data_IF_543575859367
#
_entry.id   IF_543575859367
#
_cell.length_a   1.000
_cell.length_b   1.000
_cell.length_c   1.000
_cell.angle_alpha   90.00
_cell.angle_beta   90.00
_cell.angle_gamma   90.00
#
_symmetry.space_group_name_H-M   'P 1'
#
loop_
_entity.id
_entity.type
_entity.pdbx_description
1 polymer ?
#
# COMPACT_ATOMS: atom_id res chain seq x y z
N UNK A 1 10.94 -55.41 -8.29
CA UNK A 1 10.99 -53.74 -8.61
C UNK A 1 11.88 -53.02 -9.58
N UNK A 2 10.69 -52.31 -9.99
CA UNK A 2 10.85 -50.91 -11.09
C UNK A 2 10.49 -49.58 -10.70
N UNK A 3 11.59 -49.07 -10.67
CA UNK A 3 11.62 -47.90 -10.33
C UNK A 3 11.07 -46.89 -11.33
N UNK A 4 9.35 -45.75 -10.50
CA UNK A 4 8.74 -45.26 -11.00
C UNK A 4 9.63 -43.50 -11.34
N UNK A 5 10.19 -42.67 -11.91
CA UNK A 5 10.66 -41.47 -11.91
C UNK A 5 9.42 -40.38 -12.13
N UNK A 6 8.86 -39.90 -11.36
CA UNK A 6 8.33 -38.73 -11.53
C UNK A 6 9.23 -37.37 -11.90
N UNK A 7 8.66 -37.04 -13.14
CA UNK A 7 9.39 -35.54 -13.65
C UNK A 7 7.81 -34.79 -12.86
N UNK A 8 8.74 -33.48 -12.57
CA UNK A 8 8.49 -32.02 -11.71
C UNK A 8 7.75 -31.74 -13.05
N UNK A 9 6.81 -30.61 -13.18
CA UNK A 9 6.60 -29.93 -14.43
C UNK A 9 7.21 -28.66 -13.85
N UNK A 10 8.22 -28.00 -14.18
CA UNK A 10 8.83 -26.65 -13.75
C UNK A 10 7.67 -25.80 -14.60
N UNK A 11 6.82 -25.40 -14.06
CA UNK A 11 5.99 -24.10 -14.86
C UNK A 11 7.39 -22.76 -14.64
N UNK A 12 7.74 -22.52 -15.71
CA UNK A 12 8.45 -21.47 -15.61
C UNK A 12 7.71 -20.03 -15.73
N UNK A 13 8.19 -19.30 -14.84
CA UNK A 13 7.40 -17.45 -14.47
C UNK A 13 8.16 -17.30 -15.01
N UNK A 14 8.20 -16.65 -16.46
CA UNK A 14 8.53 -15.64 -17.33
C UNK A 14 8.59 -14.33 -16.76
N UNK A 15 9.32 -13.99 -16.08
CA UNK A 15 9.72 -12.47 -15.23
C UNK A 15 10.28 -12.25 -16.93
N UNK A 16 8.90 -11.06 -17.52
CA UNK A 16 9.25 -10.44 -19.04
C UNK A 16 10.22 -9.23 -18.36
N UNK A 17 12.09 -9.67 -18.59
CA UNK A 17 12.35 -8.26 -18.96
C UNK A 17 11.70 -7.98 -20.91
N UNK A 18 11.39 -6.84 -20.90
CA UNK A 18 11.33 -6.11 -22.24
C UNK A 18 12.30 -5.75 -22.70
N UNK A 19 12.86 -6.26 -23.95
CA UNK A 19 13.97 -5.10 -24.54
C UNK A 19 13.46 -5.26 -26.18
N UNK A 20 13.78 -3.83 -26.33
CA UNK A 20 12.82 -3.74 -27.72
C UNK A 20 13.50 -4.37 -29.08
N UNK A 21 12.84 -5.08 -29.89
CA UNK A 21 13.72 -5.25 -31.50
C UNK A 21 12.64 -5.71 -31.89
N UNK A 22 12.17 -5.17 -33.36
CA UNK A 22 11.47 -4.88 -34.99
C UNK A 22 11.61 -6.50 -35.16
N UNK A 23 10.87 -7.03 -36.09
CA UNK A 23 10.88 -8.03 -37.09
C UNK A 23 9.84 -8.97 -37.55
N UNK A 24 8.86 -8.88 -39.04
CA UNK A 24 7.62 -9.40 -38.70
C UNK A 24 7.99 -10.57 -39.63
N UNK A 25 7.20 -11.79 -39.00
CA UNK A 25 7.02 -12.71 -39.91
C UNK A 25 6.23 -14.22 -39.37
N UNK A 26 4.79 -14.15 -40.03
CA UNK A 26 3.99 -15.41 -39.10
C UNK A 26 4.07 -16.71 -39.70
N UNK A 27 3.73 -17.48 -38.80
CA UNK A 27 3.37 -18.75 -39.17
C UNK A 27 2.40 -19.22 -38.50
N UNK A 28 1.16 -20.61 -38.45
CA UNK A 28 0.08 -20.72 -37.30
C UNK A 28 0.13 -21.81 -36.24
N UNK A 29 -0.11 -21.29 -35.58
CA UNK A 29 -0.61 -22.57 -34.57
C UNK A 29 -1.04 -23.70 -34.28
N UNK A 30 -0.85 -24.20 -33.04
CA UNK A 30 -1.76 -25.59 -32.96
C UNK A 30 -2.23 -25.29 -31.40
N UNK A 31 -3.42 -24.94 -31.09
CA UNK A 31 -3.86 -24.88 -29.86
C UNK A 31 -4.27 -25.90 -28.78
N UNK A 32 -3.77 -25.25 -27.62
CA UNK A 32 -4.29 -26.20 -26.62
C UNK A 32 -5.46 -25.40 -25.80
N UNK A 33 -6.35 -25.86 -25.46
CA UNK A 33 -7.23 -24.56 -24.79
C UNK A 33 -7.32 -24.17 -23.52
N UNK A 34 -6.26 -23.14 -23.55
CA UNK A 34 -6.46 -22.76 -22.33
C UNK A 34 -7.69 -21.69 -21.98
N UNK A 35 -8.42 -21.83 -20.84
CA UNK A 35 -9.56 -21.24 -20.38
C UNK A 35 -9.45 -19.66 -20.43
N UNK A 36 -9.58 -18.78 -21.75
CA UNK A 36 -9.58 -17.30 -21.83
C UNK A 36 -9.91 -17.01 -20.32
N UNK A 37 -9.22 -16.68 -19.14
CA UNK A 37 -9.17 -15.83 -18.28
C UNK A 37 -9.25 -14.31 -19.22
N UNK A 38 -10.62 -14.12 -18.76
CA UNK A 38 -11.23 -12.41 -19.41
C UNK A 38 -10.16 -11.47 -18.70
N UNK A 39 -9.70 -10.64 -19.58
CA UNK A 39 -8.69 -9.68 -19.30
C UNK A 39 -10.02 -8.35 -18.92
N UNK A 40 -9.68 -7.91 -17.18
CA UNK A 40 -9.98 -7.02 -16.41
C UNK A 40 -9.78 -5.56 -17.73
N UNK A 41 -9.37 -5.56 -18.58
CA UNK A 41 -9.38 -4.13 -19.61
C UNK A 41 -10.33 -3.23 -19.17
N UNK A 42 -11.39 -3.43 -18.91
CA UNK A 42 -12.37 -2.13 -18.36
C UNK A 42 -12.34 -1.92 -17.19
N UNK A 43 -11.48 -2.34 -16.27
CA UNK A 43 -11.83 -1.96 -14.70
C UNK A 43 -10.73 -0.32 -14.65
N UNK A 44 -11.61 0.70 -13.93
CA UNK A 44 -11.07 2.27 -13.71
C UNK A 44 -10.26 2.09 -12.54
N UNK A 45 -8.94 2.74 -12.96
CA UNK A 45 -7.79 2.96 -12.01
C UNK A 45 -8.00 4.00 -10.89
N UNK A 46 -7.87 3.56 -9.72
CA UNK A 46 -7.97 4.86 -8.81
C UNK A 46 -7.14 5.04 -8.00
N UNK A 47 -5.56 5.74 -8.06
CA UNK A 47 -4.50 5.96 -7.20
C UNK A 47 -4.70 6.82 -6.10
N UNK A 48 -5.60 7.57 -5.46
CA UNK A 48 -6.11 8.45 -4.73
C UNK A 48 -5.38 9.59 -4.93
N UNK A 49 -4.56 9.78 -6.25
CA UNK A 49 -4.11 11.14 -6.35
C UNK A 49 -5.53 11.96 -6.45
N UNK A 50 -4.79 13.69 -5.45
CA UNK A 50 -5.41 14.75 -6.02
C UNK A 50 -4.60 15.90 -5.73
N UNK A 51 -4.65 16.00 -7.24
CA UNK A 51 -3.23 17.56 -6.99
C UNK A 51 -4.50 18.82 -6.90
N UNK A 52 -5.59 18.94 -6.38
CA UNK A 52 -6.20 20.14 -5.97
C UNK A 52 -6.06 19.42 -4.46
N UNK A 53 -5.63 18.84 -3.79
CA UNK A 53 -5.79 18.80 -2.50
C UNK A 53 -5.31 20.12 -1.57
N UNK A 54 -5.96 20.50 -0.36
CA UNK A 54 -5.03 21.32 0.12
C UNK A 54 -4.14 21.01 1.39
N UNK A 55 -2.95 21.77 0.97
CA UNK A 55 -1.40 21.41 2.07
C UNK A 55 -1.65 22.47 2.58
N UNK A 56 -1.47 22.06 3.97
CA UNK A 56 -0.69 22.79 5.14
C UNK A 56 0.59 23.92 4.83
N UNK A 57 0.71 24.78 5.02
CA UNK A 57 2.25 25.34 4.88
C UNK A 57 2.96 25.08 5.83
N UNK A 58 4.18 25.55 5.68
CA UNK A 58 5.57 24.85 6.30
C UNK A 58 5.84 25.40 7.46
N UNK A 59 6.55 23.80 8.34
CA UNK A 59 6.04 24.51 9.97
C UNK A 59 4.93 23.59 10.35
N UNK A 60 4.30 23.16 9.37
CA UNK A 60 3.48 21.50 9.75
C UNK A 60 3.28 20.53 8.82
N UNK A 61 3.34 19.64 9.66
CA UNK A 61 3.83 18.20 9.29
C UNK A 61 2.47 17.37 8.50
N UNK A 62 2.89 16.92 7.29
CA UNK A 62 2.09 16.55 6.13
C UNK A 62 2.16 14.77 5.79
N UNK A 63 1.13 14.07 5.58
CA UNK A 63 1.37 12.53 5.36
C UNK A 63 0.75 12.94 4.19
N UNK A 64 1.35 12.30 3.15
CA UNK A 64 0.61 11.96 1.63
C UNK A 64 0.61 10.71 1.45
N UNK A 65 0.05 10.09 0.65
CA UNK A 65 -0.81 8.70 0.55
C UNK A 65 -0.83 8.85 -1.20
N UNK A 66 -0.31 7.44 -1.96
CA UNK A 66 -1.37 7.02 -3.12
C UNK A 66 -0.77 5.78 -3.40
N UNK A 67 -1.16 5.33 -4.39
CA UNK A 67 -1.02 3.74 -5.03
C UNK A 67 -0.38 4.38 -6.28
N UNK A 68 0.74 3.63 -6.49
CA UNK A 68 1.79 3.23 -8.00
C UNK A 68 1.80 1.70 -8.04
N UNK A 69 2.22 1.79 -9.25
CA UNK A 69 3.01 0.42 -9.86
C UNK A 69 4.47 0.43 -10.19
N UNK A 70 5.36 0.63 -9.21
CA UNK A 70 6.71 1.31 -9.39
C UNK A 70 7.40 0.38 -10.28
N UNK A 71 6.98 -0.95 -10.06
CA UNK A 71 7.45 -2.17 -11.39
C UNK A 71 6.16 -2.82 -11.52
N UNK A 72 6.84 -3.51 -12.85
CA UNK A 72 6.06 -4.49 -13.27
C UNK A 72 4.27 -4.68 -13.35
N UNK A 73 3.39 -5.52 -13.56
CA UNK A 73 2.29 -5.38 -13.71
C UNK A 73 1.59 -6.65 -13.09
N UNK A 74 2.02 -7.07 -11.85
CA UNK A 74 1.46 -8.18 -11.25
C UNK A 74 1.47 -7.91 -9.40
N UNK A 75 1.67 -6.18 -8.99
CA UNK A 75 2.05 -5.83 -8.40
C UNK A 75 1.34 -4.35 -7.88
N UNK A 76 0.77 -3.63 -6.89
CA UNK A 76 0.79 -2.61 -6.50
C UNK A 76 1.31 -1.84 -5.18
N UNK A 77 1.76 -0.76 -5.56
CA UNK A 77 2.40 -0.25 -4.08
C UNK A 77 1.76 0.95 -3.17
N UNK A 78 1.34 0.83 -2.37
CA UNK A 78 1.00 2.13 -0.88
C UNK A 78 2.15 2.81 -1.00
N UNK A 79 2.38 4.26 -1.21
CA UNK A 79 3.44 4.74 -0.62
C UNK A 79 3.29 6.27 -0.06
N UNK A 80 3.77 5.99 0.98
CA UNK A 80 3.44 7.04 2.06
C UNK A 80 4.64 8.07 1.93
N UNK A 81 4.84 9.61 1.85
CA UNK A 81 5.11 10.69 2.40
C UNK A 81 5.42 11.95 3.25
N UNK A 82 5.59 11.46 4.41
CA UNK A 82 5.67 12.59 5.47
C UNK A 82 6.93 13.87 5.03
N UNK A 83 6.26 14.79 4.73
CA UNK A 83 6.27 16.27 4.47
C UNK A 83 6.70 17.48 5.78
N UNK A 84 7.36 18.34 5.46
CA UNK A 84 7.39 19.42 6.79
C UNK A 84 7.30 20.42 4.99
N UNK A 85 6.52 21.44 4.73
CA UNK A 85 6.62 22.27 3.31
C UNK A 85 7.26 21.08 2.19
N UNK A 86 7.95 21.86 1.83
CA UNK A 86 8.70 21.05 0.31
C UNK A 86 9.69 19.88 1.06
N UNK A 87 10.31 19.42 2.34
CA UNK A 87 11.12 18.74 2.52
C UNK A 87 10.54 17.58 2.60
N UNK A 88 11.30 16.36 2.37
CA UNK A 88 10.73 14.97 2.60
C UNK A 88 11.41 14.57 4.07
N UNK A 89 10.56 14.03 4.99
CA UNK A 89 10.78 14.19 6.61
C UNK A 89 11.21 12.48 6.48
N UNK A 90 10.25 11.45 6.12
CA UNK A 90 10.22 9.98 5.56
C UNK A 90 9.70 9.81 4.25
N UNK A 91 9.94 8.37 4.08
CA UNK A 91 8.92 8.00 3.24
C UNK A 91 8.45 6.05 3.27
N UNK A 92 7.55 5.90 2.97
CA UNK A 92 7.59 4.24 3.02
C UNK A 92 6.47 3.28 1.82
N UNK A 93 7.16 2.42 1.75
CA UNK A 93 6.54 1.83 0.55
C UNK A 93 6.25 0.13 0.70
N UNK A 94 5.10 -0.20 0.51
CA UNK A 94 4.81 -1.70 0.38
C UNK A 94 3.96 -2.35 -0.66
N UNK A 95 4.21 -3.23 -1.09
CA UNK A 95 4.17 -3.56 -2.42
C UNK A 95 3.15 -5.29 -1.98
N UNK A 96 2.17 -4.90 -2.68
CA UNK A 96 1.12 -6.18 -2.72
C UNK A 96 1.33 -6.64 -4.11
N UNK A 97 1.08 -8.18 -3.85
CA UNK A 97 0.94 -9.13 -4.56
C UNK A 97 0.08 -10.59 -4.80
N UNK A 98 -0.13 -10.74 -5.16
CA UNK A 98 -0.78 -12.36 -5.16
C UNK A 98 0.32 -13.43 -5.49
N UNK A 99 0.12 -14.45 -4.52
CA UNK A 99 1.30 -15.18 -4.86
C UNK A 99 0.62 -16.51 -4.75
N UNK A 100 0.78 -17.95 -5.20
CA UNK A 100 0.66 -19.11 -4.38
C UNK A 100 0.94 -19.33 -3.12
N UNK A 101 -0.33 -19.98 -2.49
CA UNK A 101 -0.55 -20.26 -1.04
C UNK A 101 0.72 -21.41 -1.06
N UNK A 102 1.27 -21.23 0.12
CA UNK A 102 2.30 -21.84 0.42
C UNK A 102 2.05 -21.53 2.33
N UNK A 103 3.19 -22.64 3.13
CA UNK A 103 3.65 -22.39 4.05
C UNK A 103 4.57 -20.92 4.66
N UNK A 104 4.91 -20.47 3.32
CA UNK A 104 6.00 -19.70 3.02
C UNK A 104 5.71 -18.14 3.29
N UNK A 105 4.47 -17.84 3.18
CA UNK A 105 4.02 -16.39 3.07
C UNK A 105 2.93 -16.31 4.13
N UNK A 106 3.16 -15.40 5.04
CA UNK A 106 1.77 -14.47 5.18
C UNK A 106 0.93 -13.84 4.52
N UNK A 107 -0.24 -13.89 4.65
CA UNK A 107 -1.23 -13.11 3.80
C UNK A 107 -1.82 -12.20 4.46
N UNK A 108 -1.87 -11.04 3.88
CA UNK A 108 -2.58 -10.07 4.57
C UNK A 108 -3.51 -9.79 5.46
N UNK A 109 -4.04 -9.17 6.28
CA UNK A 109 -5.16 -9.68 7.68
C UNK A 109 -6.46 -9.74 6.87
N UNK A 110 -7.13 -11.00 7.11
CA UNK A 110 -8.54 -11.24 6.59
C UNK A 110 -8.31 -11.79 5.70
N UNK A 111 -7.01 -12.32 5.28
CA UNK A 111 -6.60 -13.40 3.37
C UNK A 111 -7.49 -15.17 4.10
N UNK A 112 -7.70 -15.14 5.32
CA UNK A 112 -8.18 -16.76 5.83
C UNK A 112 -9.79 -16.62 6.51
N UNK A 113 -10.29 -14.83 5.90
CA UNK A 113 -11.98 -14.94 6.25
C UNK A 113 -12.73 -14.54 5.26
N UNK A 114 -13.65 -13.49 5.41
CA UNK A 114 -14.41 -12.89 4.19
C UNK A 114 -13.53 -12.09 3.11
N UNK A 115 -12.35 -11.75 3.20
CA UNK A 115 -11.77 -10.82 2.40
C UNK A 115 -11.01 -11.83 1.36
N UNK A 116 -10.49 -12.93 1.73
CA UNK A 116 -10.08 -13.96 0.85
C UNK A 116 -10.79 -14.95 0.00
N UNK A 117 -12.13 -14.31 -0.10
CA UNK A 117 -13.43 -15.01 -0.83
C UNK A 117 -12.95 -14.48 -2.60
N UNK A 118 -12.45 -13.47 -2.41
CA UNK A 118 -12.05 -12.59 -3.86
C UNK A 118 -10.92 -12.60 -4.63
N UNK A 119 -9.98 -13.65 -3.74
CA UNK A 119 -8.41 -14.08 -4.31
C UNK A 119 -8.88 -14.90 -5.71
N UNK A 120 -7.86 -14.94 -6.63
CA UNK A 120 -7.67 -15.62 -7.46
C UNK A 120 -7.22 -17.25 -7.03
N UNK A 121 -8.02 -18.53 -7.75
CA UNK A 121 -7.66 -19.54 -6.97
C UNK A 121 -6.71 -20.06 -6.61
N UNK A 122 -6.52 -20.79 -5.24
CA UNK A 122 -5.13 -20.94 -4.66
C UNK A 122 -4.29 -20.01 -4.76
N UNK A 123 -4.54 -18.92 -4.32
CA UNK A 123 -3.85 -17.67 -4.39
C UNK A 123 -3.88 -16.77 -3.08
N UNK A 124 -3.16 -16.15 -2.59
CA UNK A 124 -3.21 -14.94 -1.23
C UNK A 124 -2.78 -13.31 -1.87
N UNK A 125 -3.39 -12.16 -1.26
CA UNK A 125 -2.67 -11.14 -1.10
C UNK A 125 -1.50 -11.18 -0.10
N UNK A 126 -0.51 -10.98 -0.35
CA UNK A 126 1.22 -10.71 0.51
C UNK A 126 1.20 -9.44 0.35
N UNK A 127 1.56 -8.67 1.43
CA UNK A 127 2.42 -7.33 1.31
C UNK A 127 4.09 -7.73 1.53
N UNK A 128 4.70 -7.71 0.93
CA UNK A 128 6.28 -7.45 0.27
C UNK A 128 7.18 -7.21 1.61
N UNK A 129 6.24 -5.83 2.67
CA UNK A 129 7.45 -5.78 3.87
C UNK A 129 7.05 -6.59 4.81
N UNK A 130 6.01 -7.45 5.51
CA UNK A 130 5.44 -8.45 6.01
C UNK A 130 6.28 -9.91 5.50
N UNK A 131 6.29 -9.80 3.78
CA UNK A 131 7.23 -10.55 3.61
C UNK A 131 8.55 -10.77 3.14
N UNK A 132 9.24 -9.86 3.88
CA UNK A 132 10.44 -9.34 3.02
C UNK A 132 11.74 -10.45 2.92
N UNK A 133 11.76 -11.42 4.10
CA UNK A 133 12.16 -12.57 4.03
C UNK A 133 12.24 -13.67 2.75
N UNK A 134 11.09 -14.31 2.82
CA UNK A 134 10.55 -14.87 1.90
C UNK A 134 10.20 -14.23 0.14
N UNK A 135 9.92 -13.14 0.20
CA UNK A 135 10.75 -12.32 -0.96
C UNK A 135 11.77 -12.60 -1.74
N UNK A 136 12.13 -12.28 -0.91
CA UNK A 136 13.73 -12.06 -1.56
C UNK A 136 14.70 -13.05 -1.48
N UNK A 137 14.10 -14.41 -0.80
CA UNK A 137 14.53 -15.80 -1.14
C UNK A 137 14.35 -16.39 -2.57
N UNK A 138 13.30 -15.56 -2.93
CA UNK A 138 12.91 -15.93 -4.19
C UNK A 138 13.41 -14.91 -5.32
N UNK A 139 13.73 -13.63 -4.88
CA UNK A 139 14.27 -12.80 -5.46
C UNK A 139 15.87 -13.08 -5.88
N UNK A 140 16.15 -13.87 -4.94
CA UNK A 140 17.64 -14.70 -4.91
C UNK A 140 17.72 -15.67 -6.20
N UNK A 141 16.81 -16.61 -5.75
CA UNK A 141 16.78 -17.74 -6.65
C UNK A 141 16.24 -17.66 -8.21
N UNK A 142 15.31 -16.44 -8.36
CA UNK A 142 14.05 -16.46 -9.72
C UNK A 142 15.30 -15.20 -10.57
N UNK A 143 15.97 -13.77 -9.86
CA UNK A 143 16.60 -12.99 -10.27
C UNK A 143 17.81 -12.59 -10.10
N UNK A 144 18.85 -13.66 -9.13
CA UNK A 144 19.95 -13.42 -8.86
C UNK A 144 20.19 -12.38 -7.87
N UNK A 145 19.52 -11.79 -7.08
CA UNK A 145 19.71 -10.89 -6.60
C UNK A 145 20.31 -11.09 -5.57
N UNK A 146 21.62 -10.39 -5.31
CA UNK A 146 22.93 -9.73 -4.17
C UNK A 146 22.23 -8.86 -2.71
N UNK A 147 21.02 -8.45 -2.80
CA UNK A 147 20.37 -7.64 -2.01
C UNK A 147 18.95 -7.75 -1.60
N UNK A 148 18.65 -8.01 -0.50
CA UNK A 148 17.29 -8.26 -0.01
C UNK A 148 16.20 -6.98 -0.66
N UNK A 149 14.83 -7.21 -0.18
CA UNK A 149 13.78 -6.24 -1.04
C UNK A 149 13.88 -5.23 -0.02
N UNK A 150 14.15 -5.48 1.51
CA UNK A 150 14.59 -4.60 2.72
C UNK A 150 15.48 -3.41 2.62
N UNK A 151 16.63 -3.97 1.86
CA UNK A 151 17.80 -3.67 1.83
C UNK A 151 17.33 -2.48 0.41
N UNK A 152 17.01 -2.85 -0.46
CA UNK A 152 16.47 -1.97 -1.36
C UNK A 152 15.52 -0.72 -1.17
N UNK A 153 14.53 -1.21 -0.82
CA UNK A 153 13.73 -0.13 0.17
C UNK A 153 13.89 0.91 0.82
N UNK A 154 15.02 0.10 2.07
CA UNK A 154 15.45 1.24 2.75
C UNK A 154 16.52 2.23 2.14
N UNK A 155 17.31 1.38 1.33
CA UNK A 155 18.62 2.14 0.65
C UNK A 155 17.32 3.88 -0.12
N UNK A 156 16.36 3.26 -1.18
CA UNK A 156 15.31 4.02 -1.58
C UNK A 156 14.66 4.92 -0.78
N UNK A 157 14.01 4.70 0.29
CA UNK A 157 13.60 5.99 1.47
C UNK A 157 14.68 6.35 1.68
N UNK A 158 15.72 6.25 2.35
CA UNK A 158 16.99 6.85 2.79
C UNK A 158 17.63 7.79 2.18
N UNK A 159 17.69 7.44 0.51
CA UNK A 159 18.00 8.46 -0.16
C UNK A 159 17.15 9.65 -0.51
N UNK A 160 15.70 9.49 -0.42
CA UNK A 160 15.01 10.45 -0.56
C UNK A 160 15.15 11.61 0.90
N UNK A 161 15.23 11.28 2.08
CA UNK A 161 15.47 11.14 3.07
C UNK A 161 15.86 13.03 3.41
N UNK A 162 15.42 14.05 3.75
CA UNK A 162 15.39 15.30 3.96
C UNK A 162 15.58 16.30 2.38
N UNK A 163 15.78 15.34 1.24
CA UNK A 163 15.49 16.25 -0.18
C UNK A 163 14.20 16.94 0.10
N UNK A 164 14.41 17.98 -1.10
CA UNK A 164 13.36 18.73 -1.21
C UNK A 164 12.64 18.09 -3.26
N UNK A 165 11.37 18.60 -2.98
CA UNK A 165 10.38 17.74 -3.65
C UNK A 165 10.75 17.73 -5.31
N UNK A 166 11.45 18.74 -5.91
CA UNK A 166 12.14 19.33 -6.69
C UNK A 166 13.41 18.60 -7.29
N UNK A 167 14.30 18.25 -6.26
CA UNK A 167 15.45 17.19 -6.16
C UNK A 167 15.25 16.24 -6.46
N UNK A 168 14.30 15.80 -5.84
CA UNK A 168 13.72 14.27 -5.29
C UNK A 168 13.40 14.16 -7.42
N UNK A 169 12.57 15.42 -8.04
CA UNK A 169 12.34 15.13 -9.72
C UNK A 169 13.04 15.34 -10.37
N UNK A 170 14.24 15.71 -9.94
CA UNK A 170 16.10 15.65 -10.76
C UNK A 170 16.31 14.34 -10.79
N UNK A 171 16.40 13.57 -9.40
CA UNK A 171 16.93 12.37 -9.34
C UNK A 171 16.54 11.15 -10.03
N UNK A 172 15.11 11.55 -10.25
CA UNK A 172 13.83 10.36 -11.11
C UNK A 172 14.53 10.33 -12.57
N UNK A 173 14.94 11.29 -13.34
CA UNK A 173 15.47 11.46 -14.56
C UNK A 173 16.62 11.15 -14.23
N UNK A 174 17.96 11.41 -14.03
CA UNK A 174 19.56 10.85 -13.37
C UNK A 174 18.61 9.25 -13.33
N UNK A 175 18.02 8.61 -12.47
CA UNK A 175 18.47 7.24 -12.78
C UNK A 175 17.21 6.47 -13.50
N UNK A 176 16.69 7.52 -14.22
CA UNK A 176 16.35 6.61 -15.61
C UNK A 176 17.11 7.05 -16.36
N UNK A 177 18.67 7.70 -16.94
CA UNK A 177 19.38 7.69 -18.02
C UNK A 177 20.61 6.50 -17.15
N UNK A 178 21.00 6.49 -16.12
CA UNK A 178 22.01 5.75 -15.56
C UNK A 178 22.16 4.20 -16.14
N UNK A 179 23.01 3.60 -16.08
CA UNK A 179 23.24 2.44 -16.34
C UNK A 179 23.20 1.51 -15.23
N UNK A 180 23.31 2.11 -14.35
CA UNK A 180 24.00 1.68 -12.37
C UNK A 180 23.26 2.04 -11.67
N UNK A 181 21.99 1.85 -11.15
CA UNK A 181 20.72 2.48 -10.29
C UNK A 181 22.40 2.98 -8.87
N UNK A 182 22.83 2.02 -8.69
CA UNK A 182 23.53 2.56 -7.65
C UNK A 182 24.73 3.19 -7.40
N UNK A 183 25.31 3.87 -8.82
CA UNK A 183 26.02 5.20 -8.92
C UNK A 183 24.86 6.53 -8.59
N UNK A 184 23.85 6.60 -8.28
CA UNK A 184 22.86 7.48 -7.98
C UNK A 184 22.43 7.33 -6.48
N UNK A 185 21.68 6.48 -6.55
CA UNK A 185 21.24 5.26 -5.09
C UNK A 185 22.01 4.83 -4.40
N UNK A 186 22.73 5.09 -3.53
CA UNK A 186 23.77 4.12 -3.04
C UNK A 186 22.95 3.51 -2.23
N UNK A 187 23.37 1.83 -2.47
CA UNK A 187 22.29 0.19 -1.80
C UNK A 187 21.55 -0.02 -2.02
N UNK A 188 21.01 0.81 -3.55
CA UNK A 188 19.60 -0.05 -4.32
C UNK A 188 20.26 -0.61 -5.58
N UNK A 189 19.49 -1.60 -5.87
CA UNK A 189 20.27 -2.51 -6.95
C UNK A 189 19.05 -2.88 -7.93
N UNK A 190 17.84 -2.47 -7.45
CA UNK A 190 16.40 -2.85 -8.36
C UNK A 190 16.44 -1.73 -9.45
N UNK A 191 16.26 -2.60 -10.72
CA UNK A 191 16.68 -1.94 -11.91
C UNK A 191 15.42 -1.11 -11.94
N UNK A 192 14.11 -1.37 -11.11
CA UNK A 192 13.18 -0.14 -11.61
C UNK A 192 12.63 0.97 -10.10
N UNK A 193 14.06 1.19 -10.26
CA UNK A 193 14.65 2.10 -8.79
C UNK A 193 13.81 4.10 -9.28
N UNK A 194 14.61 3.87 -10.75
CA UNK A 194 13.20 4.95 -10.90
C UNK A 194 11.72 5.18 -11.06
N UNK A 195 11.37 3.92 -11.04
CA UNK A 195 9.96 3.43 -10.89
C UNK A 195 9.07 4.29 -9.28
N UNK A 196 10.54 3.59 -8.63
CA UNK A 196 9.50 3.67 -7.02
C UNK A 196 10.53 5.75 -6.96
N UNK A 197 11.27 6.06 -7.23
CA UNK A 197 11.63 7.46 -6.76
C UNK A 197 10.64 8.25 -7.56
N UNK A 198 9.73 7.57 -8.66
CA UNK A 198 8.42 8.77 -9.47
C UNK A 198 7.30 8.16 -8.72
N UNK A 199 7.17 6.84 -7.62
CA UNK A 199 5.75 6.97 -6.97
C UNK A 199 6.18 7.95 -5.61
N UNK A 200 7.12 7.71 -5.53
CA UNK A 200 7.69 8.91 -3.88
C UNK A 200 7.12 10.47 -4.07
N UNK A 201 7.46 11.01 -5.28
CA UNK A 201 7.53 12.01 -6.32
C UNK A 201 6.06 12.57 -6.31
N UNK A 202 5.61 11.46 -6.90
CA UNK A 202 3.53 11.63 -7.17
C UNK A 202 2.91 11.73 -6.20
N UNK A 203 3.71 11.08 -4.95
CA UNK A 203 2.55 10.89 -3.47
C UNK A 203 3.06 12.03 -3.07
N UNK A 204 4.14 12.61 -3.00
CA UNK A 204 4.55 14.02 -2.33
C UNK A 204 3.71 14.84 -2.73
N UNK A 205 3.72 14.98 -4.41
CA UNK A 205 3.23 16.45 -5.02
C UNK A 205 1.49 15.91 -5.02
N UNK A 206 0.65 15.08 -5.56
CA UNK A 206 -0.60 14.35 -5.81
C UNK A 206 -1.19 13.39 -4.70
N UNK A 207 -0.45 12.75 -3.84
CA UNK A 207 -0.98 11.93 -3.10
C UNK A 207 -2.35 12.53 -2.12
N UNK A 208 -2.97 11.40 -1.39
CA UNK A 208 -4.21 11.90 -0.40
C UNK A 208 -3.81 12.65 0.60
N UNK A 209 -4.17 13.79 1.28
CA UNK A 209 -3.40 14.31 2.83
C UNK A 209 -3.96 14.01 3.71
N UNK A 210 -3.19 13.81 4.90
CA UNK A 210 -3.69 13.55 6.14
C UNK A 210 -2.37 14.93 6.90
N UNK A 211 -2.98 15.79 7.61
CA UNK A 211 -2.84 17.27 8.09
C UNK A 211 -2.00 16.33 9.72
N UNK A 212 -0.66 16.98 10.07
CA UNK A 212 -0.10 16.52 10.90
C UNK A 212 0.07 17.59 12.73
N UNK A 213 0.95 17.57 13.07
CA UNK A 213 1.29 18.41 14.35
C UNK A 213 2.36 19.69 13.77
N UNK A 214 1.69 20.65 13.90
CA UNK A 214 2.88 21.82 13.61
C UNK A 214 4.01 21.56 14.43
N UNK A 215 5.11 21.65 13.56
CA UNK A 215 6.50 21.48 14.23
C UNK A 215 7.50 21.83 12.98
N UNK A 216 8.82 22.43 13.64
CA UNK A 216 9.85 23.04 12.93
C UNK A 216 11.24 21.89 13.16
N UNK A 217 10.59 20.92 14.04
CA UNK A 217 11.91 19.66 14.30
C UNK A 217 11.28 18.66 12.97
N UNK A 218 12.47 18.44 12.14
CA UNK A 218 11.67 17.26 11.31
C UNK A 218 12.71 15.88 11.77
N UNK A 219 13.01 15.44 13.56
CA UNK A 219 13.34 14.31 13.48
C UNK A 219 11.86 13.45 14.10
N UNK A 220 11.53 12.81 13.18
CA UNK A 220 10.46 11.78 12.86
C UNK A 220 10.96 10.32 12.77
N UNK A 221 10.16 9.45 13.22
CA UNK A 221 10.12 8.07 13.37
C UNK A 221 9.16 7.87 12.75
N UNK A 222 9.11 6.42 11.78
CA UNK A 222 7.66 6.06 11.15
C UNK A 222 7.47 4.29 11.15
N UNK A 223 6.23 4.25 11.46
CA UNK A 223 5.96 2.72 11.62
C UNK A 223 4.52 3.05 10.41
N UNK A 224 4.70 1.69 10.33
CA UNK A 224 3.76 1.14 9.15
C UNK A 224 3.17 0.07 9.75
N UNK A 225 1.90 -0.43 9.76
CA UNK A 225 1.23 -1.98 9.46
C UNK A 225 0.44 -2.43 9.22
N UNK A 226 -0.18 -3.40 9.10
CA UNK A 226 -1.52 -4.10 8.43
C UNK A 226 -2.33 -4.53 9.68
N UNK A 227 -3.28 -4.23 9.35
CA UNK A 227 -4.52 -4.20 10.45
C UNK A 227 -5.98 -5.04 9.76
N UNK A 228 -6.38 -5.02 10.75
CA UNK A 228 -8.06 -5.39 10.62
C UNK A 228 -9.20 -5.17 11.23
N UNK A 229 -8.78 -3.48 11.18
CA UNK A 229 -9.75 -2.73 12.38
C UNK A 229 -11.03 -2.51 12.31
N UNK A 230 -12.04 -3.07 11.10
CA UNK A 230 -13.49 -3.46 10.89
C UNK A 230 -13.62 -4.80 10.20
N UNK A 231 -14.65 -5.77 11.07
CA UNK A 231 -15.14 -6.70 10.39
C UNK A 231 -14.18 -7.94 9.36
N UNK A 232 -14.44 -8.44 8.94
CA UNK A 232 -13.60 -9.62 7.94
C UNK A 232 -13.29 -9.17 6.57
N UNK A 233 -13.99 -8.26 5.95
CA UNK A 233 -13.76 -7.96 4.98
C UNK A 233 -13.03 -6.90 3.83
N UNK A 234 -12.61 -6.39 4.77
CA UNK A 234 -11.36 -5.56 4.74
C UNK A 234 -9.76 -5.84 5.76
N UNK A 235 -8.92 -4.75 5.35
CA UNK A 235 -8.18 -5.20 5.95
C UNK A 235 -7.40 -3.58 5.81
N UNK A 236 -6.63 -3.07 6.80
CA UNK A 236 -6.44 -1.16 7.02
C UNK A 236 -4.78 -1.80 6.45
N UNK A 237 -3.99 -0.46 6.34
CA UNK A 237 -2.60 0.16 6.13
C UNK A 237 -3.03 1.21 7.06
N UNK A 238 -2.35 1.44 8.19
CA UNK A 238 -2.06 2.02 8.90
C UNK A 238 -0.74 3.26 8.70
N UNK A 239 -0.36 4.19 8.44
CA UNK A 239 0.99 4.86 8.76
C UNK A 239 1.00 5.99 9.80
N UNK A 240 1.91 5.86 11.06
CA UNK A 240 2.09 6.70 12.02
C UNK A 240 3.50 7.25 11.97
N UNK A 241 3.51 8.69 12.10
CA UNK A 241 4.34 9.48 12.51
C UNK A 241 4.39 9.65 13.79
N UNK A 242 6.14 9.67 14.66
CA UNK A 242 6.23 9.83 15.71
C UNK A 242 7.17 11.27 16.08
N UNK A 243 7.17 12.24 16.93
CA UNK A 243 7.80 13.26 16.90
C UNK A 243 7.96 13.15 19.00
N UNK A 244 8.90 12.51 19.24
CA UNK A 244 9.29 11.86 20.80
C UNK A 244 8.16 10.72 20.53
N UNK A 245 7.72 10.56 22.04
CA UNK A 245 6.57 9.52 22.47
C UNK A 245 5.29 10.35 21.63
N UNK A 246 5.13 11.11 21.17
CA UNK A 246 3.67 11.29 20.81
C UNK A 246 3.72 11.69 19.41
N UNK A 247 2.13 10.98 18.91
CA UNK A 247 1.67 10.56 17.60
C UNK A 247 1.96 12.04 16.72
N UNK A 248 2.40 12.24 15.98
CA UNK A 248 2.49 13.54 15.00
C UNK A 248 2.01 13.59 13.71
N UNK A 249 1.65 12.14 13.43
CA UNK A 249 0.81 12.17 12.05
C UNK A 249 -0.09 10.78 11.99
N UNK A 250 -0.96 10.87 11.14
CA UNK A 250 -1.63 9.23 11.04
C UNK A 250 -2.08 9.43 9.77
N UNK A 251 -1.51 8.17 8.78
CA UNK A 251 -2.23 7.57 7.89
C UNK A 251 -3.19 6.61 7.47
N UNK A 252 -4.36 6.21 7.62
CA UNK A 252 -5.50 5.36 7.90
C UNK A 252 -5.67 5.61 6.38
N UNK A 253 -5.74 3.96 5.71
CA UNK A 253 -7.14 3.69 4.73
C UNK A 253 -7.40 1.79 5.12
N UNK A 254 -8.47 1.65 4.69
CA UNK A 254 -8.51 0.35 4.02
C UNK A 254 -9.24 -0.40 2.55
N UNK A 255 -8.56 -1.48 2.68
CA UNK A 255 -9.07 -2.27 1.30
C UNK A 255 -9.71 -2.73 1.30
N UNK A 256 -10.82 -3.33 0.21
CA UNK A 256 -12.17 -4.18 0.38
C UNK A 256 -11.97 -4.61 -1.15
N UNK A 257 -12.61 -5.82 -1.35
CA UNK A 257 -13.20 -5.85 -3.08
C UNK A 257 -15.13 -5.78 -2.74
N UNK A 258 -14.56 -4.88 -4.05
CA UNK A 258 -15.79 -3.79 -4.65
C UNK A 258 -16.30 -3.93 -5.57
N UNK A 259 -17.44 -3.70 -5.92
CA UNK A 259 -18.23 -3.71 -7.31
C UNK A 259 -17.16 -3.31 -8.01
N UNK A 260 -16.57 -3.87 -9.49
CA UNK A 260 -15.75 -2.38 -10.33
C UNK A 260 -16.60 -1.83 -11.02
N UNK A 261 -17.85 -1.89 -11.11
CA UNK A 261 -18.97 -0.89 -12.03
C UNK A 261 -19.07 0.59 -11.03
N UNK A 262 -18.76 0.35 -9.81
CA UNK A 262 -18.39 1.48 -8.66
C UNK A 262 -17.52 1.97 -8.27
N UNK A 263 -16.36 1.28 -8.67
CA UNK A 263 -15.25 1.64 -7.34
C UNK A 263 -14.36 1.63 -8.24
N UNK A 264 -13.19 2.71 -8.36
CA UNK A 264 -12.20 1.75 -8.90
C UNK A 264 -11.10 1.34 -8.00
N UNK A 265 -10.43 0.62 -8.85
CA UNK A 265 -8.99 -0.58 -8.39
C UNK A 265 -7.79 0.08 -7.86
N UNK A 266 -7.39 -0.52 -7.24
CA UNK A 266 -5.97 -0.23 -6.77
C UNK A 266 -4.54 -0.60 -8.68
N UNK A 267 -3.66 0.19 -8.78
CA UNK A 267 -2.98 0.07 -9.91
C UNK A 267 -2.73 -1.34 -10.56
N UNK A 268 -2.65 -1.51 -11.49
CA UNK A 268 -2.87 -2.99 -12.31
C UNK A 268 -3.67 -3.60 -11.56
N UNK A 269 -4.82 -3.37 -11.46
CA UNK A 269 -6.41 -4.09 -11.60
C UNK A 269 -6.88 -4.31 -12.58
N UNK A 270 -6.27 -3.61 -13.60
CA UNK A 270 -6.49 -3.71 -15.62
C UNK A 270 -6.16 -4.49 -16.05
N UNK A 271 -5.03 -4.78 -15.05
CA UNK A 271 -3.60 -5.68 -16.30
C UNK A 271 -3.36 -7.31 -15.21
N UNK A 272 -1.91 -7.56 -15.06
CA UNK A 272 -2.06 -8.90 -14.33
C UNK A 272 -2.32 -8.97 -12.83
N UNK A 273 -2.08 -8.31 -12.07
CA UNK A 273 -2.44 -8.25 -10.96
C UNK A 273 -3.62 -8.17 -10.74
N UNK A 274 -4.81 -7.51 -11.67
CA UNK A 274 -6.33 -8.15 -11.78
C UNK A 274 -6.80 -9.07 -11.95
N UNK A 275 -6.18 -10.36 -12.61
CA UNK A 275 -6.28 -12.06 -13.29
C UNK A 275 -6.50 -12.28 -12.14
N UNK A 276 -7.79 -13.15 -12.27
CA UNK A 276 -8.55 -14.18 -11.54
C UNK A 276 -8.73 -13.73 -10.00
N UNK A 277 -9.21 -12.44 -9.93
CA UNK A 277 -10.06 -11.91 -9.28
C UNK A 277 -11.86 -12.17 -9.46
N UNK A 278 -12.13 -12.59 -8.22
CA UNK A 278 -13.65 -12.58 -8.58
C UNK A 278 -14.12 -11.86 -9.21
N UNK A 279 -14.79 -12.24 -10.78
CA UNK A 279 -15.70 -11.38 -11.59
C UNK A 279 -16.85 -10.52 -10.83
N UNK A 280 -16.51 -8.95 -11.35
CA UNK A 280 -17.36 -8.19 -11.17
C UNK A 280 -16.45 -7.20 -9.94
N UNK A 281 -15.81 -7.94 -9.52
CA UNK A 281 -15.00 -7.28 -8.34
C UNK A 281 -13.81 -6.50 -8.49
N UNK A 282 -13.41 -5.69 -7.82
CA UNK A 282 -12.07 -4.98 -7.78
C UNK A 282 -11.25 -4.67 -6.51
N UNK A 283 -9.90 -5.01 -5.81
CA UNK A 283 -9.35 -4.65 -4.74
C UNK A 283 -9.39 -2.76 -4.97
N UNK A 284 -10.40 -2.10 -3.86
CA UNK A 284 -10.76 -0.90 -3.60
C UNK A 284 -10.08 -0.04 -2.54
N UNK A 285 -9.37 0.60 -2.92
CA UNK A 285 -9.04 1.80 -1.07
C UNK A 285 -10.12 2.46 -1.08
N UNK A 286 -11.07 2.13 0.14
CA UNK A 286 -11.89 3.34 0.72
C UNK A 286 -11.88 4.73 0.86
N UNK A 287 -10.41 4.64 1.09
CA UNK A 287 -9.96 6.66 1.50
C UNK A 287 -10.21 6.86 -0.24
N UNK A 288 -9.64 6.32 -1.28
CA UNK A 288 -9.55 6.68 -2.94
C UNK A 288 -10.75 7.04 -3.20
N UNK A 289 -11.66 5.89 -2.99
CA UNK A 289 -13.05 5.52 -3.54
C UNK A 289 -13.90 6.41 -2.26
N UNK A 290 -13.83 7.29 -1.55
CA UNK A 290 -14.35 7.72 -0.41
C UNK A 290 -15.79 7.95 -0.54
N UNK A 291 -16.17 8.66 -1.75
CA UNK A 291 -17.16 9.36 -1.83
C UNK A 291 -18.21 8.10 -2.28
N UNK A 292 -17.85 6.90 -3.18
CA UNK A 292 -18.44 5.68 -3.29
C UNK A 292 -18.64 4.89 -2.47
N UNK A 293 -17.45 4.95 -1.40
CA UNK A 293 -17.96 4.24 -0.11
C UNK A 293 -19.02 4.71 0.62
N UNK A 294 -18.56 5.50 0.86
CA UNK A 294 -19.70 6.60 1.75
C UNK A 294 -21.10 6.54 1.25
N UNK A 295 -21.33 6.43 0.14
CA UNK A 295 -22.69 6.00 -0.52
C UNK A 295 -23.62 4.92 0.26
N UNK A 296 -22.76 3.61 -0.06
CA UNK A 296 -23.12 2.36 0.16
C UNK A 296 -23.27 2.64 1.87
N UNK A 297 -22.34 3.32 2.50
CA UNK A 297 -22.90 3.34 4.01
C UNK A 297 -23.88 4.58 4.27
N UNK A 298 -24.11 5.30 3.88
CA UNK A 298 -25.55 6.08 4.03
C UNK A 298 -26.61 4.97 3.71
N UNK A 299 -26.33 4.45 2.76
CA UNK A 299 -27.70 3.69 2.02
C UNK A 299 -27.78 2.12 3.30
N UNK A 300 -26.80 1.30 3.00
CA UNK A 300 -26.64 0.31 4.06
C UNK A 300 -26.83 0.10 5.45
N UNK A 301 -25.87 0.92 5.65
CA UNK A 301 -25.30 1.07 7.14
C UNK A 301 -26.31 2.64 7.64
N UNK A 302 -26.95 3.03 6.88
CA UNK A 302 -28.02 4.85 7.42
C UNK A 302 -26.93 5.75 7.71
N UNK A 303 -25.53 5.49 7.77
CA UNK A 303 -24.54 6.21 8.60
C UNK A 303 -24.59 8.14 7.74
N UNK A 304 -24.34 8.97 8.99
CA UNK A 304 -24.67 10.40 9.00
C UNK A 304 -23.39 11.19 8.64
N UNK A 305 -22.15 10.16 8.79
CA UNK A 305 -20.88 10.76 8.31
C UNK A 305 -20.28 9.80 7.50
N UNK A 306 -19.53 10.57 6.39
CA UNK A 306 -18.93 9.67 5.40
C UNK A 306 -17.63 9.03 5.90
N UNK A 307 -17.08 8.20 5.18
CA UNK A 307 -15.78 7.01 5.95
C UNK A 307 -14.59 8.54 6.16
N UNK A 308 -14.43 9.03 5.28
CA UNK A 308 -13.12 10.13 5.26
C UNK A 308 -13.09 11.04 6.93
N UNK A 309 -14.78 11.49 7.15
CA UNK A 309 -15.12 12.13 8.47
C UNK A 309 -14.70 11.56 9.45
N UNK A 310 -15.24 10.12 9.31
CA UNK A 310 -15.04 9.40 10.73
C UNK A 310 -13.49 8.52 10.71
N UNK A 311 -12.83 8.35 9.68
CA UNK A 311 -11.09 8.22 9.96
C UNK A 311 -10.73 9.65 10.06
N UNK A 312 -10.53 10.74 9.80
CA UNK A 312 -9.92 11.73 10.30
C UNK A 312 -10.43 12.57 11.35
N UNK A 313 -11.31 12.14 12.20
CA UNK A 313 -11.61 11.93 13.32
C UNK A 313 -10.88 11.15 14.36
N UNK A 314 -10.71 10.02 14.20
CA UNK A 314 -10.22 9.16 14.44
C UNK A 314 -8.34 9.54 14.78
N UNK A 315 -8.14 10.01 13.49
CA UNK A 315 -6.40 10.56 13.39
C UNK A 315 -6.42 11.96 14.06
N UNK A 316 -7.37 12.58 13.75
CA UNK A 316 -7.12 14.19 15.08
C UNK A 316 -7.28 13.54 16.09
N UNK A 317 -8.07 12.80 16.63
CA UNK A 317 -8.04 12.30 18.28
C UNK A 317 -6.39 12.18 19.15
N UNK A 318 -6.09 11.05 18.04
CA UNK A 318 -4.45 10.10 17.85
C UNK A 318 -3.10 11.08 18.13
N UNK A 319 -3.54 12.31 17.20
CA UNK A 319 -3.04 13.22 17.44
C UNK A 319 -2.18 13.64 18.44
N UNK A 320 -0.76 14.34 19.11
CA UNK A 320 0.05 15.05 19.73
C UNK A 320 -0.74 14.10 21.11
N UNK A 321 -1.12 12.60 20.98
CA UNK A 321 -1.04 11.95 21.92
C UNK A 321 -0.30 10.99 22.37
N UNK A 322 0.51 10.32 23.42
CA UNK A 322 0.78 9.02 23.61
C UNK A 322 0.74 8.49 23.40
N UNK A 323 1.33 7.00 23.48
CA UNK A 323 0.69 5.29 23.02
C UNK A 323 -0.41 4.78 24.36
N UNK A 324 0.27 5.61 25.73
CA UNK A 324 -0.57 5.19 26.78
C UNK A 324 -1.34 5.93 27.33
N UNK A 325 -2.07 7.00 26.39
CA UNK A 325 -2.78 8.08 26.34
C UNK A 325 -4.05 7.20 25.50
N UNK A 326 -3.70 6.84 24.26
CA UNK A 326 -4.64 5.92 23.68
C UNK A 326 -4.70 4.72 23.77
N UNK A 327 -3.83 3.62 24.71
CA UNK A 327 -4.33 2.31 25.32
C UNK A 327 -5.43 2.83 26.51
N UNK A 328 -5.67 4.16 27.33
CA UNK A 328 -6.38 4.42 27.87
C UNK A 328 -7.82 4.29 27.48
N UNK A 329 -8.00 5.43 26.01
CA UNK A 329 -8.93 5.72 25.26
C UNK A 329 -9.88 4.50 24.88
N UNK A 330 -9.12 3.37 24.11
CA UNK A 330 -9.29 1.55 23.77
C UNK A 330 -10.41 1.44 24.65
N UNK A 331 -9.36 1.51 26.50
CA UNK A 331 -10.35 0.61 27.52
C UNK A 331 -11.49 1.01 27.83
N UNK A 332 -11.41 2.94 27.25
CA UNK A 332 -13.00 3.68 27.88
C UNK A 332 -13.45 3.43 26.80
N UNK A 333 -13.38 3.28 25.70
CA UNK A 333 -14.35 2.76 24.71
C UNK A 333 -15.50 1.49 24.99
N UNK A 334 -14.56 0.18 25.95
CA UNK A 334 -15.25 -0.70 26.08
C UNK A 334 -16.26 -0.63 27.13
N UNK A 335 -16.41 0.74 27.75
CA UNK A 335 -17.23 0.93 28.89
C UNK A 335 -18.80 2.06 28.14
N UNK A 336 -18.14 2.77 27.20
CA UNK A 336 -19.04 3.69 26.35
C UNK A 336 -20.03 2.94 25.70
N UNK A 337 -21.65 3.62 25.41
CA UNK A 337 -22.71 3.00 24.56
C UNK A 337 -22.51 4.20 22.87
N UNK A 338 -21.93 4.69 23.25
CA UNK A 338 -21.39 5.79 21.99
C UNK A 338 -19.90 6.18 21.95
N UNK A 339 -19.22 5.73 20.58
CA UNK A 339 -17.95 5.88 20.51
C UNK A 339 -17.70 7.30 20.66
N UNK A 340 -18.03 8.58 20.40
CA UNK A 340 -18.09 9.69 20.50
C UNK A 340 -17.91 10.46 21.39
N UNK A 341 -18.44 9.62 22.52
CA UNK A 341 -18.41 9.74 24.24
C UNK A 341 -16.77 9.71 24.68
N UNK A 342 -16.36 9.06 23.88
CA UNK A 342 -14.27 9.19 23.67
C UNK A 342 -14.07 9.66 22.67
N UNK A 343 -13.71 9.26 21.77
CA UNK A 343 -13.54 10.26 19.97
C UNK A 343 -14.48 11.22 19.72
N UNK A 344 -14.40 12.15 19.93
CA UNK A 344 -15.63 13.24 19.42
C UNK A 344 -15.16 13.18 17.72
N UNK A 345 -16.33 12.90 17.28
CA UNK A 345 -16.22 13.43 15.62
C UNK A 345 -16.57 11.56 15.04
N UNK A 346 -15.91 10.64 15.89
CA UNK A 346 -15.59 9.67 15.14
C UNK A 346 -17.34 8.86 15.52
N UNK A 347 -17.85 8.06 14.58
CA UNK A 347 -18.96 7.09 14.65
C UNK A 347 -18.93 5.46 14.63
N UNK A 348 -17.71 5.35 13.91
CA UNK A 348 -17.53 3.75 13.98
C UNK A 348 -17.46 3.53 14.94
N UNK A 349 -18.24 1.87 15.24
CA UNK A 349 -18.39 0.98 16.14
C UNK A 349 -16.98 0.47 16.40
N UNK A 350 -16.12 0.58 15.43
CA UNK A 350 -14.71 -0.66 15.55
C UNK A 350 -13.65 0.85 15.73
N UNK A 351 -13.89 1.69 16.00
CA UNK A 351 -13.20 2.67 16.38
C UNK A 351 -11.82 2.24 17.37
N UNK A 352 -11.95 1.37 18.63
CA UNK A 352 -11.20 0.67 19.12
C UNK A 352 -10.11 0.00 18.74
N UNK A 353 -10.89 -0.73 17.38
CA UNK A 353 -9.98 -1.43 16.30
C UNK A 353 -8.82 -0.64 15.49
N UNK A 354 -9.37 0.85 15.71
CA UNK A 354 -9.13 1.60 14.68
C UNK A 354 -7.67 2.30 15.48
N UNK A 355 -7.63 2.30 16.73
CA UNK A 355 -6.79 3.46 17.73
C UNK A 355 -5.90 2.14 17.93
N UNK A 356 -6.30 0.68 18.05
CA UNK A 356 -5.43 0.02 18.34
C UNK A 356 -3.67 -0.33 17.07
N UNK A 357 -4.63 -0.50 15.84
CA UNK A 357 -3.98 -0.24 14.80
C UNK A 357 -3.09 1.11 14.92
N UNK A 358 -3.38 2.39 14.88
CA UNK A 358 -2.40 3.18 15.60
C UNK A 358 -1.64 3.02 16.35
N UNK A 359 -1.97 2.41 17.37
CA UNK A 359 -0.66 2.05 18.43
C UNK A 359 -0.25 0.91 18.14
N UNK A 360 -0.53 -0.22 17.34
CA UNK A 360 0.58 -1.00 16.66
C UNK A 360 1.30 -0.50 15.92
N UNK A 361 1.16 0.40 14.78
CA UNK A 361 1.88 1.62 14.08
C UNK A 361 2.78 2.06 14.85
N UNK A 362 2.44 3.06 16.01
CA UNK A 362 3.32 3.66 17.30
C UNK A 362 4.62 3.06 17.26
N UNK A 363 4.01 1.54 17.89
CA UNK A 363 5.38 1.08 18.63
C UNK A 363 6.22 0.09 17.38
N UNK A 364 5.79 -0.13 16.41
CA UNK A 364 6.76 -0.33 15.27
C UNK A 364 7.38 1.04 14.37
N UNK A 365 7.37 1.69 15.06
CA UNK A 365 7.75 3.19 14.89
C UNK A 365 9.49 3.07 14.54
N UNK A 366 10.61 3.75 13.44
CA UNK A 366 12.13 3.80 13.60
C UNK A 366 12.42 4.76 13.43
#
# INVERSE_FOLDING_TARGET
MKKLIVLSATLLVSMGLAACSSGSSSSSSKSSSTTSQTSNAKVKINTGADASAKVPAAGTLVMRQLYAAPHGKQSFAAVNVTLNGDTIVSAKIDEFQYVKKSSDWTGVPNSNKDFGKSYPKGQFLIAKAENSRPYSALMKKEAKATHTWEENETAITNFVKGKKIEDLKADVAKVKDTKKVSDVVSGATFADTAGYLQAIYDAATTGMVAEGIQTTDNTITEGQVLAAPHGTQSFGIVTVAMQGDKIANVFLDEFQYMPSKDFGGVPNSNADFGKGIKSGTVLASKRANSEAYSAIMKSKGKATQTWQENSNAIDEFAKGKTIAELETAVSDLKDKKKVSDVVSGATFTDTSGYLTAIISAAKAAK
#
